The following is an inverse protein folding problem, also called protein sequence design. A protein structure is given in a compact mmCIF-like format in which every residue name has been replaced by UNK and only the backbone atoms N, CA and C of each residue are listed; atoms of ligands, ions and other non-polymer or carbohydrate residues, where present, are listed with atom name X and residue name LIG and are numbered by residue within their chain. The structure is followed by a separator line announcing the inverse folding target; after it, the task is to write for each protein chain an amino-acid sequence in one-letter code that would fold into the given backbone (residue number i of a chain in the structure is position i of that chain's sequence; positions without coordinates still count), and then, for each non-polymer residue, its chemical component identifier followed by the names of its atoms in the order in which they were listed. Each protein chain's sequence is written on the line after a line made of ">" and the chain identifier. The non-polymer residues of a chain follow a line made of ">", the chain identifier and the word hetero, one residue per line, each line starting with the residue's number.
data_IF_228743218090
#
_entry.id   IF_228743218090
#
_cell.length_a   1.000
_cell.length_b   1.000
_cell.length_c   1.000
_cell.angle_alpha   90.00
_cell.angle_beta   90.00
_cell.angle_gamma   90.00
#
_symmetry.space_group_name_H-M   'P 1'
#
loop_
_entity.id
_entity.type
_entity.pdbx_description
1 polymer ?
#
# COMPACT_ATOMS: atom_id res chain seq x y z
N UNK A 1 -59.32 18.43 43.27
CA UNK A 1 -58.85 18.91 41.76
C UNK A 1 -57.15 18.45 41.84
N UNK A 2 -56.84 18.99 42.41
CA UNK A 2 -54.65 18.88 42.45
C UNK A 2 -54.33 18.19 42.28
N UNK A 3 -55.09 16.73 42.71
CA UNK A 3 -54.49 14.99 42.69
C UNK A 3 -54.73 14.23 41.54
N UNK A 4 -55.83 14.65 40.88
CA UNK A 4 -56.56 14.33 39.63
C UNK A 4 -55.87 15.19 38.38
N UNK A 5 -55.27 16.13 38.79
CA UNK A 5 -54.42 16.76 37.53
C UNK A 5 -52.90 16.16 37.59
N UNK A 6 -52.40 15.74 38.94
CA UNK A 6 -50.99 15.20 38.71
C UNK A 6 -51.02 13.69 38.05
N UNK A 7 -52.70 13.08 38.35
CA UNK A 7 -52.35 11.33 37.56
C UNK A 7 -52.54 11.72 36.09
N UNK A 8 -53.02 12.88 35.78
CA UNK A 8 -53.36 13.25 34.20
C UNK A 8 -51.65 13.12 33.50
N UNK A 9 -51.30 13.99 34.12
CA UNK A 9 -50.23 14.89 33.79
C UNK A 9 -48.85 13.41 33.68
N UNK A 10 -48.97 12.56 34.43
CA UNK A 10 -47.96 11.42 34.88
C UNK A 10 -48.44 9.83 33.40
N UNK A 11 -49.70 9.88 33.23
CA UNK A 11 -50.19 9.26 32.42
C UNK A 11 -49.89 9.36 30.60
N UNK A 12 -49.85 11.36 30.65
CA UNK A 12 -48.78 11.51 29.50
C UNK A 12 -47.62 11.56 28.92
N UNK A 13 -46.82 11.69 30.42
CA UNK A 13 -45.44 11.55 30.58
C UNK A 13 -44.91 9.99 29.89
N UNK A 14 -45.51 8.96 30.48
CA UNK A 14 -45.81 7.42 30.44
C UNK A 14 -45.92 7.19 28.69
N UNK A 15 -46.91 7.12 28.21
CA UNK A 15 -47.48 7.69 26.75
C UNK A 15 -46.23 8.22 25.75
N UNK A 16 -45.67 9.20 26.18
CA UNK A 16 -44.84 9.78 25.50
C UNK A 16 -43.48 9.55 25.24
N UNK A 17 -42.80 8.76 26.47
CA UNK A 17 -42.08 7.99 26.47
C UNK A 17 -42.62 6.19 25.83
N UNK A 18 -43.27 5.80 25.70
CA UNK A 18 -43.84 4.56 24.95
C UNK A 18 -43.86 4.78 23.58
N UNK A 19 -44.19 6.04 22.79
CA UNK A 19 -44.36 6.75 21.35
C UNK A 19 -42.65 6.60 21.13
N UNK A 20 -42.03 6.97 22.14
CA UNK A 20 -40.85 7.53 21.74
C UNK A 20 -39.59 5.84 21.08
N UNK A 21 -40.21 4.99 22.36
CA UNK A 21 -39.56 3.65 21.86
C UNK A 21 -40.03 3.05 20.95
N UNK A 22 -40.94 3.34 20.22
CA UNK A 22 -41.91 2.72 19.07
C UNK A 22 -41.17 3.62 17.74
N UNK A 23 -40.12 4.46 17.67
CA UNK A 23 -39.29 5.04 16.44
C UNK A 23 -38.25 4.01 16.18
N UNK A 24 -37.41 3.48 16.90
CA UNK A 24 -36.35 2.93 16.56
C UNK A 24 -36.05 1.56 15.82
N UNK A 25 -37.79 1.79 14.91
CA UNK A 25 -38.11 -0.16 14.11
C UNK A 25 -37.37 0.62 13.53
N UNK A 26 -37.34 1.66 12.21
CA UNK A 26 -37.59 1.70 10.74
C UNK A 26 -36.01 0.90 11.15
N UNK A 27 -35.79 -0.34 10.30
CA UNK A 27 -34.25 -0.59 9.60
C UNK A 27 -34.22 0.04 8.95
N UNK A 28 -33.25 1.43 8.86
CA UNK A 28 -32.30 1.51 8.03
C UNK A 28 -32.19 0.51 7.21
N UNK A 29 -32.54 0.67 5.73
CA UNK A 29 -32.04 -0.53 5.00
C UNK A 29 -31.06 0.13 3.81
N UNK A 30 -30.37 0.97 4.99
CA UNK A 30 -28.65 1.10 4.49
C UNK A 30 -28.03 0.10 4.08
N UNK A 31 -27.22 0.33 2.68
CA UNK A 31 -26.62 -0.39 2.25
C UNK A 31 -25.37 -0.49 2.72
N UNK A 32 -24.70 -1.54 3.20
CA UNK A 32 -23.33 -1.65 4.11
C UNK A 32 -22.33 -0.62 3.22
N UNK A 33 -21.55 0.16 4.01
CA UNK A 33 -20.12 0.85 3.17
C UNK A 33 -18.93 -0.23 3.68
N UNK A 34 -18.77 -0.50 2.31
CA UNK A 34 -17.56 -0.78 2.34
C UNK A 34 -16.11 0.37 2.17
N UNK A 35 -15.53 0.49 2.90
CA UNK A 35 -14.05 1.50 3.14
C UNK A 35 -12.98 0.86 2.58
N UNK A 36 -12.17 1.46 1.70
CA UNK A 36 -11.12 1.19 0.87
C UNK A 36 -9.97 2.27 1.23
N UNK A 37 -8.82 2.00 2.16
CA UNK A 37 -7.91 3.39 2.40
C UNK A 37 -6.83 2.83 1.73
N UNK A 38 -5.86 4.14 1.09
CA UNK A 38 -5.35 4.01 0.24
C UNK A 38 -4.14 5.43 0.63
N UNK A 39 -2.73 5.32 0.14
CA UNK A 39 -2.32 6.49 0.50
C UNK A 39 -1.64 7.22 -0.82
N UNK A 40 -1.93 7.04 -1.67
CA UNK A 40 -1.63 7.45 -2.72
C UNK A 40 -2.58 8.62 -3.69
N UNK A 41 -2.59 9.63 -4.65
CA UNK A 41 -3.88 10.25 -4.95
C UNK A 41 -4.36 9.97 -5.83
N UNK A 42 -5.82 10.70 -6.29
CA UNK A 42 -6.61 10.23 -6.85
C UNK A 42 -6.37 10.08 -8.44
N UNK A 43 -4.84 10.94 -8.60
CA UNK A 43 -4.68 10.70 -10.34
C UNK A 43 -3.92 9.38 -10.47
N UNK A 44 -3.60 8.56 -8.55
CA UNK A 44 -2.44 7.48 -9.27
C UNK A 44 -3.04 6.33 -9.87
N UNK A 45 -2.26 5.30 -10.91
CA UNK A 45 -3.04 4.39 -11.61
C UNK A 45 -3.61 2.70 -9.85
N UNK A 46 -2.81 3.24 -9.28
CA UNK A 46 -4.00 2.28 -8.09
C UNK A 46 -5.46 3.37 -7.91
N UNK A 47 -5.48 3.96 -7.16
CA UNK A 47 -6.52 4.61 -7.38
C UNK A 47 -7.77 4.68 -8.44
N UNK A 48 -7.16 4.85 -9.86
CA UNK A 48 -8.08 4.07 -11.07
C UNK A 48 -8.52 2.69 -10.96
N UNK A 49 -7.43 1.61 -10.84
CA UNK A 49 -7.68 0.27 -10.44
C UNK A 49 -8.45 0.12 -9.19
N UNK A 50 -8.71 0.81 -8.60
CA UNK A 50 -9.65 1.26 -7.23
C UNK A 50 -10.99 1.53 -7.50
N UNK A 51 -11.35 2.40 -8.61
CA UNK A 51 -12.50 3.08 -8.74
C UNK A 51 -13.15 2.08 -9.84
N UNK A 52 -12.29 0.99 -10.37
CA UNK A 52 -12.68 -0.27 -11.31
C UNK A 52 -13.79 -1.33 -10.51
N UNK A 53 -12.73 -1.47 -9.63
CA UNK A 53 -13.27 -1.86 -8.13
C UNK A 53 -14.37 -1.55 -7.60
N UNK A 54 -14.73 -0.37 -7.24
CA UNK A 54 -16.30 -0.02 -6.99
C UNK A 54 -16.81 -0.37 -8.03
N UNK A 55 -16.69 0.27 -9.26
CA UNK A 55 -17.89 0.09 -10.27
C UNK A 55 -18.17 -0.96 -10.48
N UNK A 56 -17.50 -2.44 -10.31
CA UNK A 56 -18.03 -3.85 -10.22
C UNK A 56 -18.32 -4.19 -9.38
N UNK A 57 -18.02 -4.22 -8.31
CA UNK A 57 -18.90 -4.43 -6.93
C UNK A 57 -20.16 -3.46 -6.69
N UNK A 58 -20.56 -2.30 -6.97
CA UNK A 58 -21.98 -1.70 -6.50
C UNK A 58 -22.68 -1.77 -8.38
N UNK A 59 -22.14 -2.84 -9.91
CA UNK A 59 -23.05 -2.92 -11.04
C UNK A 59 -23.80 -4.13 -10.59
N UNK A 60 -22.79 -5.22 -9.57
CA UNK A 60 -23.49 -6.31 -9.54
C UNK A 60 -24.08 -6.56 -7.98
N UNK A 61 -24.02 -5.37 -7.22
CA UNK A 61 -23.93 -5.76 -5.73
C UNK A 61 -24.30 -4.44 -5.04
N UNK A 62 -24.72 -3.54 -6.28
CA UNK A 62 -24.93 -2.41 -5.05
C UNK A 62 -26.60 -2.01 -4.24
N UNK A 63 -27.69 -2.71 -4.45
CA UNK A 63 -28.47 -3.04 -3.38
C UNK A 63 -28.14 -3.14 -1.97
N UNK A 64 -26.72 -3.97 -1.63
CA UNK A 64 -26.24 -3.98 -0.58
C UNK A 64 -25.15 -3.48 -0.13
N UNK A 65 -23.97 -3.16 -0.94
CA UNK A 65 -22.67 -2.65 -0.86
C UNK A 65 -22.38 -1.24 -1.27
N UNK A 66 -22.29 0.01 -0.63
CA UNK A 66 -21.85 0.89 -1.45
C UNK A 66 -20.17 1.14 -0.86
N UNK A 67 -19.55 1.71 -2.24
CA UNK A 67 -17.67 1.79 -1.79
C UNK A 67 -17.01 2.75 -1.48
N UNK A 68 -16.39 3.02 -1.04
CA UNK A 68 -16.01 4.85 -0.61
C UNK A 68 -14.69 3.90 -0.88
N UNK A 69 -13.85 4.88 -1.23
CA UNK A 69 -12.24 5.24 -1.09
C UNK A 69 -11.79 6.57 -0.50
N UNK A 70 -10.95 6.28 0.39
CA UNK A 70 -10.16 6.86 0.82
C UNK A 70 -8.80 7.43 0.53
N UNK A 71 -8.60 7.98 -0.30
CA UNK A 71 -6.74 8.58 -0.48
C UNK A 71 -6.25 9.27 0.22
N UNK A 72 -4.89 9.41 0.07
CA UNK A 72 -4.00 10.57 0.58
C UNK A 72 -3.46 10.05 2.08
N UNK A 73 -4.15 8.69 2.63
CA UNK A 73 -3.42 8.22 4.01
C UNK A 73 -4.73 9.42 5.11
N UNK A 74 -5.94 10.17 4.81
CA UNK A 74 -6.96 10.50 5.28
C UNK A 74 -7.48 9.95 6.65
N UNK A 75 -7.11 8.19 6.14
CA UNK A 75 -7.94 7.37 7.94
C UNK A 75 -6.59 7.11 8.51
N UNK A 76 -5.16 7.53 8.08
CA UNK A 76 -3.78 7.48 8.42
C UNK A 76 -2.94 6.54 7.60
N UNK A 77 -1.66 6.71 8.29
CA UNK A 77 -1.00 5.68 7.48
C UNK A 77 -1.08 4.51 6.93
N UNK A 78 0.06 3.80 6.07
CA UNK A 78 -0.44 2.64 6.10
C UNK A 78 -0.46 1.60 6.79
N UNK A 79 0.71 1.55 7.93
CA UNK A 79 0.48 0.56 8.75
C UNK A 79 -0.54 0.99 9.84
N UNK A 80 -1.31 2.25 9.70
CA UNK A 80 -2.20 2.62 10.59
C UNK A 80 -3.50 2.18 9.86
N UNK A 81 -3.71 2.23 9.06
CA UNK A 81 -5.30 1.46 8.29
C UNK A 81 -4.83 -0.04 8.14
N UNK A 82 -3.81 -0.84 8.27
CA UNK A 82 -3.50 -2.12 8.03
C UNK A 82 -3.89 -2.20 10.09
N UNK A 83 -3.64 -2.00 10.60
CA UNK A 83 -4.50 -2.19 12.14
C UNK A 83 -6.22 -1.85 11.65
N UNK A 84 -6.86 -0.74 11.02
CA UNK A 84 -7.94 -0.27 11.29
C UNK A 84 -8.35 -1.94 10.15
N UNK A 85 -7.76 -2.13 9.38
CA UNK A 85 -8.18 -3.70 8.71
C UNK A 85 -8.10 -4.62 9.35
N UNK A 86 -7.39 -4.69 10.11
CA UNK A 86 -7.34 -6.35 11.17
C UNK A 86 -8.88 -5.97 11.57
N UNK A 87 -9.04 -4.23 12.55
CA UNK A 87 -10.00 -4.53 13.49
C UNK A 87 -11.58 -4.75 12.92
N UNK A 88 -11.48 -4.66 11.38
CA UNK A 88 -12.47 -3.75 10.82
C UNK A 88 -13.51 -3.01 10.98
N UNK A 89 -13.00 -1.63 11.38
CA UNK A 89 -13.06 -0.55 11.18
C UNK A 89 -12.86 -0.23 9.54
N UNK A 90 -12.30 -0.27 8.91
CA UNK A 90 -12.40 -0.13 7.44
C UNK A 90 -12.37 -1.78 7.07
N UNK A 91 -12.77 -1.99 5.83
CA UNK A 91 -12.82 -3.21 5.10
C UNK A 91 -11.61 -3.61 3.82
N UNK A 92 -11.29 -2.54 3.91
CA UNK A 92 -9.63 -2.63 2.60
C UNK A 92 -9.19 -2.25 2.98
N UNK A 93 -7.73 -2.17 2.79
CA UNK A 93 -6.88 -1.22 2.53
C UNK A 93 -5.40 -1.71 1.62
N UNK A 94 -4.88 -1.01 0.76
CA UNK A 94 -3.80 -0.33 0.39
C UNK A 94 -2.36 -0.51 0.84
N UNK A 95 -1.40 -1.05 0.87
CA UNK A 95 -0.55 -0.66 1.45
C UNK A 95 0.67 -1.89 0.84
N UNK A 96 1.93 -1.11 0.91
CA UNK A 96 3.06 -1.88 0.78
C UNK A 96 3.56 -2.99 1.43
N UNK A 97 4.02 -4.11 0.48
CA UNK A 97 4.62 -5.17 1.58
C UNK A 97 5.42 -4.74 2.59
N UNK A 98 6.17 -3.83 2.22
CA UNK A 98 7.06 -3.02 3.36
C UNK A 98 6.54 -2.46 4.87
N UNK A 99 5.05 -2.45 4.99
CA UNK A 99 4.09 -2.20 5.83
C UNK A 99 3.60 -3.40 6.21
N UNK A 100 3.85 -3.96 5.55
CA UNK A 100 3.32 -5.85 5.85
C UNK A 100 3.81 -6.65 7.10
N UNK A 101 5.31 -6.55 6.78
CA UNK A 101 6.22 -7.24 7.36
C UNK A 101 6.23 -7.57 8.67
N UNK A 102 5.60 -6.49 9.32
CA UNK A 102 5.54 -6.52 10.49
C UNK A 102 4.05 -7.15 11.44
N UNK A 103 3.54 -7.09 10.56
CA UNK A 103 1.98 -8.03 10.64
C UNK A 103 2.19 -9.74 10.25
N UNK A 104 2.90 -9.85 9.12
CA UNK A 104 3.00 -11.16 8.56
C UNK A 104 4.37 -11.31 7.90
N UNK A 105 5.31 -11.69 8.94
CA UNK A 105 7.02 -11.89 8.46
C UNK A 105 7.42 -12.53 7.00
N UNK A 106 6.32 -12.85 6.57
CA UNK A 106 6.28 -13.88 4.90
C UNK A 106 6.51 -12.32 4.07
N UNK A 107 6.15 -11.54 4.50
CA UNK A 107 6.26 -10.16 3.66
C UNK A 107 8.15 -8.92 3.81
N UNK A 108 8.47 -9.65 4.57
CA UNK A 108 9.75 -9.10 4.79
C UNK A 108 10.63 -9.33 3.14
N UNK A 109 10.07 -10.43 2.54
CA UNK A 109 11.19 -10.73 1.70
C UNK A 109 11.04 -9.61 0.32
N UNK A 110 9.92 -8.92 0.32
CA UNK A 110 9.71 -7.72 -1.01
C UNK A 110 10.42 -6.58 -0.37
N UNK A 111 10.62 -6.95 1.06
CA UNK A 111 11.69 -5.65 1.04
C UNK A 111 13.40 -5.66 1.19
N UNK A 112 13.41 -7.11 0.46
CA UNK A 112 14.80 -7.39 -0.08
C UNK A 112 15.27 -6.15 -0.98
N UNK A 113 16.53 -5.96 -0.72
CA UNK A 113 17.10 -5.16 -1.86
C UNK A 113 17.79 -5.86 -2.79
N UNK A 114 17.51 -5.31 -4.45
CA UNK A 114 17.85 -6.19 -5.49
C UNK A 114 17.64 -7.56 -5.16
N UNK A 115 16.46 -8.00 -4.91
CA UNK A 115 15.33 -9.70 -4.82
C UNK A 115 15.32 -9.83 -6.15
N UNK A 116 14.64 -8.93 -7.06
CA UNK A 116 14.54 -9.12 -8.51
C UNK A 116 15.54 -8.92 -9.43
N UNK A 117 15.94 -9.51 -10.08
CA UNK A 117 16.95 -8.72 -11.63
C UNK A 117 16.28 -8.25 -12.40
N UNK A 118 15.26 -7.67 -12.89
CA UNK A 118 14.51 -7.33 -13.45
C UNK A 118 12.84 -6.95 -13.08
N UNK A 119 11.97 -6.07 -13.94
CA UNK A 119 10.90 -5.82 -14.15
C UNK A 119 9.79 -6.73 -14.60
N UNK A 120 10.12 -7.75 -15.60
CA UNK A 120 9.59 -8.95 -16.11
C UNK A 120 9.96 -9.92 -15.15
N UNK A 121 10.83 -10.62 -14.21
CA UNK A 121 11.09 -11.25 -13.14
C UNK A 121 9.72 -10.65 -12.57
N UNK A 122 9.99 -10.21 -11.71
CA UNK A 122 9.03 -9.68 -10.87
C UNK A 122 7.70 -9.48 -11.11
N UNK A 123 7.13 -8.99 -12.11
CA UNK A 123 5.73 -9.29 -13.01
C UNK A 123 5.48 -10.64 -13.07
N UNK A 124 6.26 -11.66 -13.66
CA UNK A 124 6.17 -12.83 -13.25
C UNK A 124 5.75 -13.75 -12.38
N UNK A 125 6.49 -13.30 -11.18
CA UNK A 125 6.07 -13.73 -9.75
C UNK A 125 5.13 -13.38 -9.11
N UNK A 126 4.88 -12.40 -9.58
CA UNK A 126 3.31 -11.51 -9.37
C UNK A 126 2.27 -12.02 -9.83
N UNK A 127 2.50 -12.54 -10.73
CA UNK A 127 1.18 -13.30 -11.64
C UNK A 127 1.15 -14.48 -11.27
N UNK A 128 2.33 -15.09 -11.11
CA UNK A 128 1.86 -16.49 -10.60
C UNK A 128 0.70 -16.60 -9.21
N UNK A 129 -0.21 -16.65 -10.12
CA UNK A 129 -1.44 -16.57 -8.98
C UNK A 129 -1.49 -18.00 -8.21
N UNK A 130 -1.02 -19.27 -8.61
CA UNK A 130 -0.81 -20.34 -8.00
C UNK A 130 -0.20 -20.75 -6.71
N UNK A 131 0.90 -19.56 -6.94
CA UNK A 131 2.22 -19.66 -5.90
C UNK A 131 1.68 -18.62 -4.74
N UNK A 132 1.23 -17.35 -5.60
CA UNK A 132 0.96 -16.08 -4.73
C UNK A 132 -0.02 -16.27 -3.43
N UNK A 133 -1.31 -17.09 -3.80
CA UNK A 133 -2.69 -17.41 -3.01
C UNK A 133 -1.56 -17.93 -1.83
N UNK A 134 -1.16 -18.99 -1.97
CA UNK A 134 -0.64 -19.63 -0.36
C UNK A 134 0.24 -18.55 0.27
N UNK A 135 1.06 -16.95 -0.47
CA UNK A 135 1.50 -16.39 0.28
C UNK A 135 -0.23 -15.57 1.28
N UNK A 136 -0.68 -15.18 -0.05
CA UNK A 136 -1.63 -13.69 0.54
C UNK A 136 -2.91 -14.71 1.41
N UNK A 137 -2.85 -16.02 1.79
CA UNK A 137 -3.62 -16.75 2.84
C UNK A 137 -2.93 -16.68 4.04
N UNK A 138 -1.56 -16.61 4.11
CA UNK A 138 -1.05 -16.48 5.18
C UNK A 138 -1.04 -16.07 6.52
N UNK A 139 -1.71 -14.32 5.95
CA UNK A 139 -2.27 -13.57 6.44
C UNK A 139 -3.21 -13.54 7.35
N UNK A 140 -3.77 -14.88 7.30
CA UNK A 140 -4.77 -14.54 8.42
C UNK A 140 -4.99 -15.24 9.82
N UNK A 141 -3.80 -15.65 10.17
CA UNK A 141 -3.80 -15.53 11.62
C UNK A 141 -3.73 -13.91 11.87
N UNK A 142 -2.84 -12.77 11.21
CA UNK A 142 -3.20 -11.70 11.19
C UNK A 142 -4.34 -10.86 11.00
N UNK A 143 -5.96 -11.63 11.23
CA UNK A 143 -6.98 -11.44 11.02
C UNK A 143 -7.21 -10.26 9.44
N UNK A 144 -6.34 -10.34 8.58
CA UNK A 144 -6.85 -9.80 7.07
C UNK A 144 -6.46 -11.20 6.19
N UNK A 145 -6.98 -10.96 5.21
CA UNK A 145 -6.28 -11.71 3.94
C UNK A 145 -5.80 -10.60 2.65
N UNK A 146 -4.64 -10.57 1.85
CA UNK A 146 -4.17 -9.96 1.25
C UNK A 146 -5.26 -10.64 -0.70
N UNK A 147 -5.86 -9.57 -0.99
CA UNK A 147 -6.90 -10.07 -2.31
C UNK A 147 -6.47 -10.35 -3.95
N UNK A 148 -5.43 -9.10 -4.07
CA UNK A 148 -4.54 -9.04 -4.96
C UNK A 148 -3.85 -8.08 -4.84
N UNK A 149 -2.74 -7.70 -5.72
CA UNK A 149 -1.71 -6.82 -6.19
C UNK A 149 -1.63 -5.87 -6.65
N UNK A 150 -1.00 -4.97 -6.66
CA UNK A 150 -0.69 -3.57 -7.47
C UNK A 150 0.76 -3.50 -8.07
N UNK A 151 0.91 -3.15 -9.34
CA UNK A 151 2.14 -2.42 -9.59
C UNK A 151 3.21 -1.52 -9.12
N UNK A 152 3.89 -1.54 -8.21
CA UNK A 152 4.76 0.01 -7.72
C UNK A 152 5.96 0.39 -8.34
N UNK A 153 6.40 -0.31 -9.46
CA UNK A 153 7.50 -0.06 -10.12
C UNK A 153 8.27 -0.46 -9.62
N UNK A 154 9.75 0.31 -9.61
CA UNK A 154 11.47 0.29 -9.01
C UNK A 154 11.89 1.49 -8.27
N UNK A 155 12.23 1.01 -7.07
CA UNK A 155 12.11 2.11 -6.10
C UNK A 155 13.41 2.75 -6.72
N UNK A 156 13.80 3.83 -5.88
CA UNK A 156 14.99 5.09 -6.88
C UNK A 156 15.03 6.10 -5.54
N UNK A 157 16.35 6.43 -5.18
CA UNK A 157 16.63 7.50 -4.22
C UNK A 157 16.01 8.92 -4.84
N UNK A 158 15.44 10.05 -4.32
CA UNK A 158 15.42 11.19 -4.76
C UNK A 158 15.55 12.31 -3.53
N UNK A 159 16.26 13.00 -3.56
CA UNK A 159 16.70 13.96 -2.64
C UNK A 159 16.84 15.21 -3.11
N UNK A 160 17.44 16.72 -1.83
CA UNK A 160 17.65 17.93 -1.92
C UNK A 160 18.92 17.69 -2.77
N UNK A 161 19.91 16.92 -2.69
CA UNK A 161 21.35 16.98 -3.85
C UNK A 161 21.39 15.66 -4.53
N UNK A 162 22.48 15.80 -5.16
CA UNK A 162 22.74 14.56 -6.15
C UNK A 162 23.22 13.69 -5.32
N UNK A 163 22.72 12.36 -5.88
CA UNK A 163 23.08 10.95 -4.96
C UNK A 163 23.76 9.89 -6.34
N UNK A 164 24.90 9.96 -6.53
CA UNK A 164 25.90 9.21 -7.58
C UNK A 164 26.84 8.06 -7.34
N UNK A 165 26.55 8.13 -6.15
CA UNK A 165 27.53 6.74 -6.00
C UNK A 165 26.82 6.84 -3.91
N UNK A 166 27.27 5.20 -3.24
CA UNK A 166 27.01 5.06 -1.41
C UNK A 166 27.20 6.14 -0.92
N UNK A 167 28.48 6.78 -1.13
CA UNK A 167 29.06 7.48 -0.30
C UNK A 167 28.50 8.96 -0.02
N UNK A 168 27.60 8.94 -1.32
CA UNK A 168 26.78 10.32 -1.25
C UNK A 168 25.31 10.34 -0.18
N UNK A 169 25.37 9.16 -0.15
CA UNK A 169 23.96 8.84 1.16
C UNK A 169 24.97 9.17 2.76
N UNK A 170 25.70 9.23 2.94
CA UNK A 170 26.86 9.71 4.06
C UNK A 170 26.07 10.80 4.83
N UNK A 171 25.64 10.32 6.04
CA UNK A 171 25.24 11.41 6.44
C UNK A 171 23.82 12.22 6.43
N UNK A 172 23.11 11.59 5.47
CA UNK A 172 21.76 12.15 4.93
C UNK A 172 20.53 11.44 5.38
N UNK A 173 19.61 12.24 5.89
CA UNK A 173 18.36 11.46 6.26
C UNK A 173 17.43 11.03 5.36
N UNK A 174 17.64 9.81 5.30
CA UNK A 174 16.39 9.26 3.96
C UNK A 174 15.41 8.51 4.89
N UNK A 175 13.84 9.09 4.17
CA UNK A 175 12.64 8.94 4.37
C UNK A 175 12.27 7.23 3.90
N UNK A 176 12.19 6.45 4.54
CA UNK A 176 11.62 4.95 4.57
C UNK A 176 10.48 4.44 4.62
N UNK A 177 9.69 3.74 4.42
CA UNK A 177 8.85 2.98 4.78
C UNK A 177 8.40 2.54 6.53
N UNK A 178 7.70 1.89 7.07
CA UNK A 178 7.72 1.83 8.08
C UNK A 178 8.24 0.46 8.32
N UNK A 179 9.31 0.11 7.78
CA UNK A 179 9.83 -1.20 7.51
C UNK A 179 11.04 -1.62 8.39
N UNK A 180 11.57 -2.30 9.06
CA UNK A 180 12.72 -2.68 9.65
C UNK A 180 13.93 -3.29 8.77
N UNK A 181 13.17 -3.96 7.54
CA UNK A 181 14.08 -4.05 6.80
C UNK A 181 14.69 -2.91 5.62
N UNK A 182 13.54 -1.91 5.28
CA UNK A 182 13.68 -0.56 4.35
C UNK A 182 14.88 -0.03 5.80
N UNK A 183 14.44 -0.11 6.75
CA UNK A 183 15.47 0.67 7.82
C UNK A 183 17.16 0.16 7.93
N UNK A 184 16.92 -1.11 7.57
CA UNK A 184 18.16 -1.86 7.59
C UNK A 184 19.50 -1.85 5.96
N UNK A 185 18.63 -1.24 5.48
CA UNK A 185 18.74 -0.98 3.96
C UNK A 185 19.50 0.23 3.70
N UNK A 186 18.66 0.81 4.26
CA UNK A 186 19.10 2.79 4.00
C UNK A 186 20.13 2.87 4.82
N UNK A 187 19.93 1.82 6.23
CA UNK A 187 21.48 2.18 7.28
C UNK A 187 22.75 1.51 6.23
N UNK A 188 22.68 0.37 5.45
CA UNK A 188 23.65 -0.34 5.01
C UNK A 188 24.30 0.52 4.01
N UNK A 189 23.62 1.42 3.26
CA UNK A 189 24.12 2.09 2.59
C UNK A 189 24.41 3.50 3.24
N UNK A 190 24.57 3.61 4.73
CA UNK A 190 25.03 4.72 4.94
C UNK A 190 24.79 6.27 5.16
N UNK A 191 23.27 5.41 4.88
CA UNK A 191 22.10 7.22 5.21
C UNK A 191 21.86 6.87 6.67
N UNK A 192 21.02 7.62 7.86
CA UNK A 192 20.16 7.55 8.72
C UNK A 192 18.95 7.35 8.00
N UNK A 193 18.08 6.10 8.42
CA UNK A 193 16.64 5.85 7.76
C UNK A 193 15.88 6.80 8.89
N UNK A 194 14.71 7.18 8.43
CA UNK A 194 13.75 7.88 9.07
C UNK A 194 12.05 7.09 8.82
N UNK A 195 11.78 6.12 9.19
CA UNK A 195 10.50 5.49 8.68
C UNK A 195 9.40 6.58 9.23
N UNK A 196 8.40 7.22 8.13
CA UNK A 196 6.98 7.55 8.35
C UNK A 196 6.50 7.16 7.53
N UNK A 197 5.25 7.73 7.72
CA UNK A 197 3.71 7.67 7.13
C UNK A 197 4.23 8.66 5.25
N UNK A 198 3.66 8.40 4.10
CA UNK A 198 3.48 8.60 3.04
C UNK A 198 3.39 10.04 3.08
N UNK A 199 2.11 10.39 3.26
CA UNK A 199 1.76 11.61 3.56
C UNK A 199 2.53 12.64 4.05
N UNK A 200 3.37 12.41 5.02
CA UNK A 200 3.90 13.51 5.88
C UNK A 200 5.64 13.32 5.14
N UNK A 201 5.84 13.38 3.89
CA UNK A 201 7.26 13.38 3.52
C UNK A 201 7.74 14.32 2.80
N UNK A 202 6.62 15.25 2.02
CA UNK A 202 6.08 16.44 1.42
C UNK A 202 7.02 17.38 2.19
N UNK A 203 6.73 17.25 3.45
CA UNK A 203 6.78 18.30 4.27
C UNK A 203 7.79 18.51 4.92
N UNK A 204 8.39 17.14 5.59
CA UNK A 204 9.49 16.54 6.10
C UNK A 204 10.85 16.84 5.10
N UNK A 205 10.61 16.70 3.95
CA UNK A 205 11.67 17.06 2.76
C UNK A 205 11.65 18.91 2.92
N UNK A 206 10.60 19.99 2.93
CA UNK A 206 10.54 20.97 2.56
C UNK A 206 11.00 21.84 3.75
N UNK A 207 10.88 21.05 4.93
CA UNK A 207 11.40 21.71 6.64
C UNK A 207 12.61 21.10 6.87
N UNK A 208 12.94 20.57 6.04
CA UNK A 208 14.57 19.51 6.07
C UNK A 208 14.84 18.48 7.42
N UNK A 209 13.96 18.30 7.80
CA UNK A 209 13.62 17.52 8.76
C UNK A 209 14.51 16.09 8.33
N UNK A 210 14.01 15.93 7.11
CA UNK A 210 14.98 15.09 6.14
C UNK A 210 15.57 15.37 4.74
N UNK A 211 16.44 15.15 4.25
CA UNK A 211 17.11 14.93 3.30
C UNK A 211 16.94 14.56 1.56
N UNK A 212 16.01 13.51 1.47
CA UNK A 212 15.28 12.89 0.59
C UNK A 212 14.63 11.79 1.19
N UNK A 213 14.02 10.70 -0.06
CA UNK A 213 13.53 9.59 0.38
C UNK A 213 13.63 8.75 -0.87
N UNK A 214 12.92 7.60 -0.73
CA UNK A 214 13.05 6.67 -1.94
C UNK A 214 11.68 6.48 -2.42
N UNK A 215 11.47 6.11 -3.67
CA UNK A 215 10.16 5.56 -4.30
C UNK A 215 10.32 5.63 -5.87
N UNK A 216 9.14 4.97 -6.48
CA UNK A 216 9.04 5.16 -7.86
C UNK A 216 8.77 6.91 -8.77
N UNK A 217 9.30 7.17 -9.79
CA UNK A 217 8.66 8.44 -10.76
C UNK A 217 7.20 9.05 -10.28
N UNK A 218 6.37 8.68 -9.68
CA UNK A 218 4.76 9.22 -9.67
C UNK A 218 4.95 9.68 -8.18
N UNK A 219 5.81 9.53 -7.50
CA UNK A 219 5.70 10.17 -6.10
C UNK A 219 6.16 11.63 -6.27
N UNK A 220 6.83 11.93 -7.50
CA UNK A 220 7.77 13.19 -7.93
C UNK A 220 6.23 14.46 -8.16
N UNK A 221 5.42 14.25 -9.03
CA UNK A 221 4.51 14.49 -9.22
C UNK A 221 2.98 14.44 -8.64
N UNK A 222 2.80 12.99 -8.37
CA UNK A 222 1.57 12.55 -7.45
C UNK A 222 1.23 13.26 -5.96
N UNK A 223 2.53 12.94 -5.60
CA UNK A 223 3.01 13.52 -4.28
C UNK A 223 3.37 15.18 -3.95
N UNK A 224 3.89 15.47 -5.10
CA UNK A 224 4.61 16.53 -5.50
C UNK A 224 6.30 16.73 -4.78
N UNK A 225 6.28 15.76 -4.69
CA UNK A 225 7.65 15.16 -4.16
C UNK A 225 9.40 15.96 -4.56
N UNK A 226 8.40 16.36 -6.41
CA UNK A 226 9.77 16.79 -7.10
C UNK A 226 9.85 18.38 -7.02
N UNK A 227 8.75 18.62 -6.16
CA UNK A 227 8.64 20.30 -6.05
C UNK A 227 9.90 21.07 -4.91
N UNK A 228 10.23 19.56 -4.12
CA UNK A 228 11.00 19.32 -2.94
C UNK A 228 12.67 19.08 -2.30
N UNK A 229 12.36 17.81 -3.78
CA UNK A 229 13.69 17.28 -4.27
C UNK A 229 14.06 17.02 -5.54
N UNK A 230 15.13 17.59 -5.87
CA UNK A 230 15.60 17.78 -7.68
C UNK A 230 16.17 17.04 -8.03
N UNK A 231 16.54 15.76 -7.32
CA UNK A 231 17.73 14.79 -7.81
C UNK A 231 16.93 13.40 -7.79
N UNK A 232 16.61 12.76 -8.68
CA UNK A 232 16.52 12.04 -8.96
C UNK A 232 17.05 10.59 -9.19
N UNK A 233 17.91 9.55 -8.41
CA UNK A 233 19.01 8.53 -8.56
C UNK A 233 18.28 7.26 -9.23
N UNK A 234 18.57 6.42 -10.37
CA UNK A 234 18.42 5.49 -10.79
C UNK A 234 18.95 4.29 -10.34
N UNK A 235 18.78 3.91 -9.30
CA UNK A 235 19.76 2.75 -8.26
C UNK A 235 19.32 1.38 -8.31
N UNK A 236 17.80 2.05 -8.87
CA UNK A 236 16.83 0.49 -8.64
C UNK A 236 16.96 -0.57 -7.70
N UNK A 237 16.93 -0.05 -6.30
CA UNK A 237 17.67 -0.79 -5.11
C UNK A 237 16.45 -1.87 -4.63
N UNK A 238 14.75 -1.48 -4.81
CA UNK A 238 13.68 -2.23 -4.97
C UNK A 238 12.68 -2.41 -5.35
N UNK A 239 11.93 -3.15 -5.78
CA UNK A 239 10.61 -3.43 -5.86
C UNK A 239 9.89 -4.53 -4.90
N UNK A 240 8.83 -3.06 -3.98
CA UNK A 240 8.02 -3.24 -3.39
C UNK A 240 6.51 -3.11 -3.87
N UNK A 241 5.86 -4.32 -4.55
CA UNK A 241 4.76 -4.37 -4.60
C UNK A 241 3.27 -3.91 -3.44
N UNK A 242 2.52 -3.61 -3.86
CA UNK A 242 1.55 -2.81 -2.90
C UNK A 242 0.67 -3.55 -3.06
N UNK A 243 0.22 -4.20 -2.28
CA UNK A 243 -1.12 -5.00 -1.92
C UNK A 243 -2.35 -4.77 -1.38
N UNK A 244 -3.88 -4.87 -1.98
CA UNK A 244 -4.82 -4.85 -2.13
C UNK A 244 -5.53 -6.00 -0.27
N UNK A 245 -5.20 -5.67 0.62
CA UNK A 245 -5.59 -6.30 1.74
C UNK A 245 -6.65 -6.15 2.28
N UNK A 246 -8.06 -7.59 2.48
CA UNK A 246 -8.97 -7.25 3.54
C UNK A 246 -9.15 -8.00 4.55
N UNK A 247 -10.15 -7.22 5.24
CA UNK A 247 -10.61 -7.34 6.54
C UNK A 247 -10.89 -8.85 7.00
N UNK A 248 -10.66 -10.18 7.02
CA UNK A 248 -10.77 -11.16 7.02
C UNK A 248 -12.14 -11.42 7.53
N UNK A 249 -12.94 -10.67 8.73
CA UNK A 249 -14.59 -11.22 9.08
C UNK A 249 -15.52 -10.68 7.97
N UNK A 250 -14.93 -10.00 7.26
CA UNK A 250 -15.71 -9.22 6.23
C UNK A 250 -15.79 -10.36 5.04
N UNK A 251 -14.80 -11.15 4.55
CA UNK A 251 -14.79 -11.72 3.49
C UNK A 251 -15.44 -13.27 4.07
N UNK A 252 -14.99 -13.62 5.10
CA UNK A 252 -16.00 -14.72 5.96
C UNK A 252 -17.21 -14.57 6.09
N UNK A 253 -17.75 -13.70 5.66
CA UNK A 253 -19.25 -12.77 5.93
C UNK A 253 -20.31 -13.03 4.69
N UNK A 254 -19.01 -13.37 3.34
CA UNK A 254 -19.64 -13.05 2.33
C UNK A 254 -20.54 -14.67 1.83
N UNK A 255 -21.44 -14.38 1.06
CA UNK A 255 -21.66 -15.91 0.22
C UNK A 255 -21.01 -15.97 -0.78
N UNK A 256 -20.72 -17.31 -1.10
CA UNK A 256 -19.63 -17.52 -2.32
C UNK A 256 -20.02 -16.76 -3.58
N UNK A 257 -20.92 -16.34 -3.91
CA UNK A 257 -21.51 -15.16 -4.62
C UNK A 257 -20.68 -14.01 -4.93
N UNK A 258 -21.00 -13.62 -3.67
CA UNK A 258 -20.69 -12.05 -3.03
C UNK A 258 -19.12 -12.10 -3.41
N UNK A 259 -18.33 -13.50 -2.85
CA UNK A 259 -16.98 -13.68 -2.58
C UNK A 259 -16.44 -13.80 -4.01
N UNK A 260 -16.90 -14.45 -5.00
CA UNK A 260 -16.42 -14.51 -6.03
C UNK A 260 -16.54 -13.02 -6.72
N UNK A 261 -17.32 -12.14 -6.90
CA UNK A 261 -17.64 -10.55 -6.98
C UNK A 261 -16.84 -9.73 -7.02
N UNK A 262 -16.34 -10.10 -5.32
CA UNK A 262 -15.39 -9.24 -4.78
C UNK A 262 -14.05 -9.60 -5.36
N UNK A 263 -13.31 -11.19 -4.95
CA UNK A 263 -12.22 -11.56 -6.03
C UNK A 263 -12.44 -11.11 -7.80
N UNK A 264 -12.90 -11.32 -8.71
CA UNK A 264 -13.28 -10.51 -10.08
C UNK A 264 -12.90 -9.12 -9.74
N UNK A 265 -13.66 -8.15 -8.92
CA UNK A 265 -13.22 -7.10 -8.68
C UNK A 265 -12.04 -6.61 -8.67
N UNK A 266 -11.15 -7.54 -7.45
CA UNK A 266 -10.07 -7.31 -7.23
C UNK A 266 -9.04 -7.23 -8.41
N UNK A 267 -9.42 -8.53 -9.06
CA UNK A 267 -8.41 -8.82 -10.42
C UNK A 267 -8.64 -7.86 -11.24
N UNK A 268 -9.77 -7.27 -11.68
CA UNK A 268 -10.22 -6.21 -12.65
C UNK A 268 -8.98 -4.90 -12.16
N UNK A 269 -9.21 -4.91 -10.81
CA UNK A 269 -8.26 -3.32 -10.25
C UNK A 269 -7.02 -3.12 -10.77
N UNK A 270 -6.67 -4.84 -10.55
CA UNK A 270 -4.88 -4.95 -10.93
C UNK A 270 -4.91 -4.90 -12.33
N UNK A 271 -5.46 -5.42 -13.15
CA UNK A 271 -5.19 -5.23 -14.81
C UNK A 271 -5.83 -3.65 -14.94
N UNK A 272 -6.66 -2.89 -14.56
CA UNK A 272 -6.75 -1.42 -14.58
C UNK A 272 -5.75 -0.52 -14.73
N UNK A 273 -5.53 -1.30 -13.30
CA UNK A 273 -4.10 0.02 -12.59
C UNK A 273 -2.41 -0.33 -13.24
N UNK A 274 -2.66 -1.98 -14.15
CA UNK A 274 -1.38 -1.76 -14.74
C UNK A 274 -1.89 -1.82 -15.83
N UNK A 275 -2.69 -1.25 -16.59
CA UNK A 275 -2.67 -0.63 -17.94
C UNK A 275 -2.33 1.12 -17.84
N UNK A 276 -2.75 1.50 -16.91
CA UNK A 276 -2.09 2.93 -16.81
C UNK A 276 -0.58 3.83 -16.12
N UNK A 277 -0.18 2.29 -15.62
CA UNK A 277 1.12 2.37 -14.91
C UNK A 277 1.90 3.09 -15.99
N UNK A 278 2.44 2.05 -17.35
CA UNK A 278 3.23 2.38 -17.92
C UNK A 278 3.30 4.83 -18.59
N UNK A 279 2.15 4.37 -18.99
CA UNK A 279 1.68 5.89 -19.23
C UNK A 279 1.94 6.78 -18.07
N UNK A 280 1.62 6.19 -17.32
CA UNK A 280 1.88 7.10 -15.56
C UNK A 280 3.34 7.67 -15.47
N UNK A 281 3.87 6.73 -15.45
CA UNK A 281 5.37 6.84 -15.35
C UNK A 281 6.39 7.76 -16.46
N UNK A 282 5.28 7.33 -17.47
CA UNK A 282 6.13 8.38 -19.23
C UNK A 282 6.10 10.12 -18.55
N UNK A 283 4.08 9.93 -18.47
CA UNK A 283 3.75 11.21 -17.79
C UNK A 283 4.52 12.11 -16.78
N UNK A 284 4.74 11.03 -15.64
CA UNK A 284 5.76 12.00 -14.52
C UNK A 284 6.94 12.18 -14.41
N UNK A 285 7.46 11.38 -15.38
CA UNK A 285 8.84 11.88 -15.81
C UNK A 285 9.30 12.86 -16.69
N UNK A 286 8.13 13.32 -17.67
CA UNK A 286 7.97 14.57 -18.67
C UNK A 286 7.66 15.64 -17.52
N UNK A 287 6.62 15.48 -16.79
CA UNK A 287 6.15 16.98 -15.82
C UNK A 287 7.14 17.35 -14.34
N UNK A 288 7.49 15.71 -14.19
CA UNK A 288 8.77 15.93 -13.03
C UNK A 288 10.34 17.33 -14.25
N UNK A 289 10.81 16.74 -15.01
CA UNK A 289 11.76 17.49 -15.62
C UNK A 289 11.30 18.44 -15.96
N UNK A 290 10.19 18.99 -17.07
CA UNK A 290 9.60 20.08 -17.66
C UNK A 290 9.14 21.07 -16.85
N UNK A 291 8.22 20.67 -15.67
CA UNK A 291 7.90 21.76 -14.40
C UNK A 291 8.25 21.49 -13.27
N UNK A 292 8.56 20.85 -12.74
CA UNK A 292 9.53 20.56 -11.79
C UNK A 292 10.81 20.98 -11.56
N UNK A 293 11.76 20.74 -12.62
CA UNK A 293 13.12 21.12 -13.29
C UNK A 293 14.15 19.93 -12.32
N UNK A 294 13.40 18.71 -11.85
CA UNK A 294 13.73 17.81 -11.83
C UNK A 294 14.93 16.76 -12.52
N UNK A 295 16.16 16.62 -11.80
CA UNK A 295 17.38 15.96 -12.72
C UNK A 295 17.15 14.01 -12.00
N UNK A 296 16.62 13.85 -13.88
CA UNK A 296 17.10 12.07 -13.89
C UNK A 296 18.74 11.70 -13.61
N UNK A 297 19.30 10.56 -13.02
CA UNK A 297 20.65 10.69 -12.95
C UNK A 297 20.95 9.10 -12.90
N UNK A 298 21.27 8.39 -14.10
CA UNK A 298 21.89 7.25 -14.30
C UNK A 298 23.12 6.86 -13.37
N UNK A 299 23.08 6.01 -12.86
CA UNK A 299 23.99 5.36 -12.25
C UNK A 299 24.49 4.25 -12.13
N UNK A 300 26.00 3.70 -12.15
CA UNK A 300 26.76 2.22 -12.10
C UNK A 300 25.64 1.87 -10.37
N UNK A 301 24.66 0.65 -10.70
CA UNK A 301 24.18 0.08 -9.75
C UNK A 301 24.51 -1.23 -8.71
N UNK A 302 26.07 -0.84 -9.67
CA UNK A 302 26.76 -2.10 -8.67
C UNK A 302 27.75 -2.21 -7.15
N UNK A 303 27.54 -0.66 -6.78
CA UNK A 303 28.79 0.10 -5.86
C UNK A 303 27.56 0.03 -4.85
N UNK A 304 26.33 0.20 -4.94
CA UNK A 304 25.20 -0.02 -4.63
C UNK A 304 24.54 -1.30 -3.90
N UNK A 305 24.31 -2.41 -5.43
CA UNK A 305 24.42 -3.62 -4.75
C UNK A 305 25.30 -3.98 -3.54
N UNK A 306 26.92 -3.98 -4.23
CA UNK A 306 27.68 -4.47 -3.29
C UNK A 306 27.26 -3.97 -2.19
N UNK A 307 27.16 -2.98 -1.30
CA UNK A 307 26.63 -2.57 0.04
C UNK A 307 25.38 -3.15 0.95
N UNK A 308 24.46 -3.79 0.22
CA UNK A 308 23.45 -4.60 0.93
C UNK A 308 23.03 -5.94 0.17
N UNK A 309 23.71 -6.60 -0.34
CA UNK A 309 23.92 -8.00 -0.71
C UNK A 309 23.78 -8.20 0.77
N UNK A 310 24.97 -8.58 1.39
CA UNK A 310 25.05 -9.02 2.95
C UNK A 310 24.08 -8.84 3.86
N UNK A 311 22.64 -8.05 3.24
CA UNK A 311 21.61 -8.10 3.73
C UNK A 311 20.22 -9.65 3.55
N UNK A 312 20.62 -9.98 2.63
CA UNK A 312 20.21 -10.87 1.95
C UNK A 312 20.49 -12.56 2.93
N UNK A 313 21.58 -13.10 2.96
CA UNK A 313 22.10 -13.94 4.58
C UNK A 313 21.34 -13.68 5.53
N UNK A 314 21.67 -12.21 6.04
CA UNK A 314 21.00 -12.14 7.30
C UNK A 314 19.66 -12.21 7.52
N UNK A 315 18.86 -11.39 6.63
CA UNK A 315 17.24 -11.63 6.95
C UNK A 315 16.81 -13.51 6.38
N UNK A 316 17.48 -13.96 5.56
CA UNK A 316 16.75 -15.49 5.51
C UNK A 316 17.16 -16.06 6.99
N UNK A 317 18.86 -15.58 7.31
CA UNK A 317 18.93 -16.68 8.52
C UNK A 317 18.01 -16.04 10.05
N UNK A 318 17.67 -14.81 10.10
CA UNK A 318 16.32 -14.38 11.09
C UNK A 318 15.22 -14.64 10.91
N UNK A 319 14.81 -15.05 9.42
CA UNK A 319 13.36 -15.30 9.05
C UNK A 319 13.69 -16.16 8.77
N UNK A 320 13.45 -17.35 8.59
CA UNK A 320 13.64 -18.72 7.56
C UNK A 320 12.07 -18.60 7.02
N UNK A 321 10.85 -17.89 7.15
CA UNK A 321 9.58 -18.01 6.84
C UNK A 321 9.69 -17.70 5.52
N UNK A 322 10.88 -16.49 4.82
CA UNK A 322 10.79 -16.22 3.82
C UNK A 322 11.56 -16.84 2.67
N UNK A 323 12.58 -18.28 3.13
CA UNK A 323 13.70 -18.73 2.36
C UNK A 323 12.61 -19.37 1.07
N UNK A 324 11.53 -20.41 1.21
CA UNK A 324 11.10 -20.78 0.38
C UNK A 324 10.53 -19.72 -1.07
N UNK A 325 9.63 -18.77 -0.62
CA UNK A 325 9.65 -17.66 -1.86
C UNK A 325 10.97 -16.92 -2.00
N UNK A 326 12.15 -16.53 -1.49
CA UNK A 326 13.58 -16.53 -2.16
C UNK A 326 13.85 -17.27 -3.00
N UNK A 327 13.60 -18.74 -2.73
CA UNK A 327 14.12 -19.61 -3.87
C UNK A 327 13.12 -19.69 -5.29
N UNK A 328 11.96 -19.72 -4.76
CA UNK A 328 11.33 -19.52 -5.79
C UNK A 328 11.07 -18.32 -6.72
N UNK A 329 11.61 -17.26 -6.24
CA UNK A 329 12.16 -15.71 -6.78
C UNK A 329 13.79 -16.08 -7.55
N UNK A 330 14.72 -16.31 -6.89
CA UNK A 330 16.07 -17.10 -7.83
C UNK A 330 15.90 -17.74 -8.65
N UNK A 331 14.91 -18.86 -8.43
CA UNK A 331 14.49 -19.96 -9.93
C UNK A 331 14.13 -19.15 -11.41
N UNK A 332 13.30 -18.36 -10.94
CA UNK A 332 12.47 -17.31 -11.87
C UNK A 332 13.78 -15.94 -12.18
N UNK A 333 14.75 -15.90 -11.30
CA UNK A 333 15.83 -14.84 -11.42
C UNK A 333 17.01 -15.87 -12.83
N UNK A 334 16.83 -16.96 -12.22
CA UNK A 334 17.77 -17.73 -13.43
C UNK A 334 16.92 -18.02 -15.13
N UNK A 335 16.05 -18.47 -14.54
CA UNK A 335 14.96 -18.76 -15.89
C UNK A 335 15.75 -17.99 -16.64
N UNK A 336 15.23 -16.73 -16.03
CA UNK A 336 14.77 -15.11 -17.16
C UNK A 336 16.38 -14.78 -18.10
N UNK A 337 17.77 -15.80 -17.55
CA UNK A 337 19.10 -15.33 -18.02
C UNK A 337 19.53 -16.44 -18.58
N UNK A 338 18.82 -17.81 -18.39
CA UNK A 338 18.81 -19.09 -19.53
C UNK A 338 17.99 -18.50 -20.72
N UNK A 339 17.04 -18.10 -20.77
CA UNK A 339 16.01 -17.80 -22.02
C UNK A 339 16.74 -16.74 -22.89
N UNK A 340 17.96 -15.69 -22.39
CA UNK A 340 18.68 -14.89 -23.26
C UNK A 340 19.50 -15.75 -24.26
#
# INVERSE_FOLDING_TARGET
>A
MRKFIKKLAVGLLAAAVAAGLAGCGSAASGKRIIRISHAQSETHPEHLGLLAFKQYVEERLGDKYEVQIFPNEILGSAQKAIELTQTGAIDFVVAGTANLETFAGVYEIFSMPYLFDSEAVYKSVMQDTDYMQKIYSSTDEAGFRVVTWYNAGTRNFYAKTPIRTPDDLKGKKIRVQQSPASVSMVNAFGAAAAPMGFGEVYTAIQQGVIDGAENNELALTNNKHGEVAKYYTYNKHQMVPDMLVANLKFLNSLSPEEYQIFEEAAELSTQVEMAEWDKSIEEAKRTATEDMGVEFIDVDIEPFKQKVLPLHEKMLKENPKIADLYNHIQEENEKAKGGE
#
